data_IF_853749607495
#
_entry.id   IF_853749607495
#
_cell.length_a   1.000
_cell.length_b   1.000
_cell.length_c   1.000
_cell.angle_alpha   90.00
_cell.angle_beta   90.00
_cell.angle_gamma   90.00
#
_symmetry.space_group_name_H-M   'P 1'
#
loop_
_entity.id
_entity.type
_entity.pdbx_description
1 polymer ?
#
# COMPACT_ATOMS: atom_id res chain seq x y z
N UNK A 1 12.43 -9.22 -28.94
CA UNK A 1 13.29 -9.53 -27.10
C UNK A 1 11.88 -8.66 -26.76
N UNK A 2 10.31 -9.13 -26.40
CA UNK A 2 9.44 -8.42 -25.83
C UNK A 2 9.82 -8.04 -24.69
N UNK A 3 9.88 -6.81 -24.66
CA UNK A 3 10.39 -5.91 -22.82
C UNK A 3 9.29 -5.99 -22.27
N UNK A 4 8.88 -6.50 -20.90
CA UNK A 4 7.92 -6.95 -20.31
C UNK A 4 7.64 -5.39 -19.68
N UNK A 5 6.62 -5.52 -19.37
CA UNK A 5 6.12 -4.06 -18.97
C UNK A 5 5.35 -4.21 -17.75
N UNK A 6 5.43 -3.17 -16.93
CA UNK A 6 4.15 -3.33 -15.86
C UNK A 6 3.24 -2.49 -15.94
N UNK A 7 1.88 -3.20 -15.47
CA UNK A 7 0.70 -1.87 -15.49
C UNK A 7 0.45 -1.29 -13.61
N UNK A 8 0.65 -0.32 -13.45
CA UNK A 8 0.58 -0.01 -12.32
C UNK A 8 -1.11 1.38 -12.32
N UNK A 9 -1.22 0.91 -11.09
CA UNK A 9 -2.27 2.07 -10.87
C UNK A 9 -1.40 3.69 -10.32
N UNK A 10 -1.40 4.29 -11.83
CA UNK A 10 -0.72 5.21 -12.16
C UNK A 10 -1.74 6.28 -11.10
N UNK A 11 -0.98 7.47 -11.43
CA UNK A 11 -1.55 8.77 -10.45
C UNK A 11 -2.73 8.77 -10.02
N UNK A 12 -2.44 8.79 -8.44
CA UNK A 12 -3.78 8.93 -7.43
C UNK A 12 -3.26 10.69 -7.31
N UNK A 13 -4.12 11.75 -8.02
CA UNK A 13 -4.00 12.77 -7.97
C UNK A 13 -4.50 13.39 -6.58
N UNK A 14 -3.53 14.41 -5.96
CA UNK A 14 -3.85 15.30 -4.71
C UNK A 14 -5.37 15.06 -4.23
N UNK A 15 -5.03 14.09 -3.28
CA UNK A 15 -6.71 14.48 -2.57
C UNK A 15 -7.80 13.46 -3.87
N UNK A 16 -7.43 13.08 -4.25
CA UNK A 16 -8.39 12.20 -5.54
C UNK A 16 -8.41 10.89 -5.03
N UNK A 17 -9.95 10.10 -5.64
CA UNK A 17 -9.64 8.64 -5.34
C UNK A 17 -9.20 8.12 -6.65
N UNK A 18 -9.46 8.50 -7.71
CA UNK A 18 -9.17 8.32 -8.82
C UNK A 18 -7.87 7.44 -9.48
N UNK A 19 -7.86 6.63 -9.83
CA UNK A 19 -6.88 6.46 -10.84
C UNK A 19 -6.71 6.29 -12.18
N UNK A 20 -5.42 6.33 -12.75
CA UNK A 20 -5.41 6.31 -14.04
C UNK A 20 -4.23 4.47 -14.27
N UNK A 21 -4.84 4.14 -15.53
CA UNK A 21 -3.68 3.13 -15.90
C UNK A 21 -2.19 3.65 -16.30
N UNK A 22 -1.25 3.65 -16.16
CA UNK A 22 0.19 3.72 -15.85
C UNK A 22 1.09 2.26 -16.70
N UNK A 23 1.65 2.22 -17.72
CA UNK A 23 2.18 0.91 -18.61
C UNK A 23 3.34 1.85 -18.73
N UNK A 24 4.30 1.09 -18.03
CA UNK A 24 5.98 1.32 -17.87
C UNK A 24 7.06 0.05 -18.14
N UNK A 25 8.06 0.29 -18.61
CA UNK A 25 8.49 -0.57 -18.65
C UNK A 25 8.88 -1.75 -17.17
N UNK A 26 8.92 -2.95 -17.28
CA UNK A 26 9.45 -3.04 -16.02
C UNK A 26 10.66 -3.46 -15.85
N UNK A 27 11.16 -2.90 -14.93
CA UNK A 27 13.04 -2.75 -14.50
C UNK A 27 12.77 -3.29 -12.81
N UNK A 28 14.40 -3.85 -13.12
CA UNK A 28 14.64 -4.08 -11.63
C UNK A 28 16.13 -3.10 -11.05
N UNK A 29 15.95 -2.60 -10.14
CA UNK A 29 16.93 -1.32 -8.89
C UNK A 29 17.22 -2.27 -8.02
N UNK A 30 18.71 -2.30 -7.92
CA UNK A 30 19.50 -2.45 -6.85
C UNK A 30 18.74 -2.05 -5.41
N UNK A 31 18.78 -2.90 -4.18
CA UNK A 31 17.65 -2.78 -2.99
C UNK A 31 16.51 -2.91 -3.22
N UNK A 32 15.75 -2.59 -4.48
CA UNK A 32 14.54 -2.37 -4.52
C UNK A 32 13.36 -3.37 -4.70
N UNK A 33 12.10 -3.69 -4.51
CA UNK A 33 11.67 -5.02 -4.90
C UNK A 33 11.20 -4.76 -6.78
N UNK A 34 11.19 -5.92 -6.99
CA UNK A 34 11.14 -6.09 -8.71
C UNK A 34 9.78 -5.09 -9.12
N UNK A 35 10.06 -4.01 -10.08
CA UNK A 35 8.81 -3.71 -10.67
C UNK A 35 8.67 -1.93 -10.08
N UNK A 36 9.54 -2.23 -8.57
CA UNK A 36 9.61 -0.79 -8.08
C UNK A 36 10.99 0.64 -9.34
N UNK A 37 10.10 1.43 -9.51
CA UNK A 37 10.88 2.54 -10.09
C UNK A 37 10.65 3.98 -9.15
N UNK A 38 11.63 4.17 -8.71
CA UNK A 38 12.38 5.58 -8.12
C UNK A 38 11.99 6.54 -8.70
N UNK A 39 12.81 6.92 -10.10
CA UNK A 39 12.93 7.84 -10.70
C UNK A 39 10.98 8.52 -11.68
N UNK A 40 10.18 7.39 -11.36
CA UNK A 40 8.85 7.75 -11.92
C UNK A 40 7.92 7.29 -10.65
N UNK A 41 8.90 7.28 -9.32
CA UNK A 41 7.45 7.08 -8.34
C UNK A 41 6.97 6.02 -7.85
N UNK A 42 7.47 5.17 -8.86
CA UNK A 42 6.70 4.00 -8.45
C UNK A 42 6.79 2.91 -7.46
N UNK A 43 5.81 2.32 -6.53
CA UNK A 43 6.01 1.69 -5.63
C UNK A 43 5.74 0.48 -5.93
N UNK A 44 5.93 -1.13 -5.00
CA UNK A 44 4.84 -2.42 -5.23
C UNK A 44 3.99 -1.91 -3.87
N UNK A 45 2.58 -2.73 -4.16
CA UNK A 45 1.58 -2.82 -3.72
C UNK A 45 1.51 -4.17 -3.65
N UNK A 46 0.72 -4.41 -2.45
CA UNK A 46 0.14 -6.13 -2.13
C UNK A 46 -1.04 -6.33 -1.23
N UNK A 47 -1.75 -7.02 -1.25
CA UNK A 47 -3.16 -7.11 -0.82
C UNK A 47 -3.42 -8.49 -0.52
N UNK A 48 -3.07 -8.85 0.92
CA UNK A 48 -3.08 -10.10 1.65
C UNK A 48 -4.42 -10.23 2.11
N UNK A 49 -5.51 -11.29 1.84
CA UNK A 49 -6.10 -12.13 2.80
C UNK A 49 -5.75 -12.22 3.90
N UNK A 50 -7.00 -12.03 4.98
CA UNK A 50 -7.04 -11.81 6.22
C UNK A 50 -8.13 -12.72 7.18
N UNK A 51 -9.52 -13.18 6.58
CA UNK A 51 -10.13 -13.33 7.23
C UNK A 51 -10.56 -14.67 7.20
N UNK A 52 -9.90 -15.62 5.65
CA UNK A 52 -10.66 -16.61 5.61
C UNK A 52 -8.94 -17.60 5.25
N UNK A 53 -7.80 -16.75 5.41
CA UNK A 53 -6.92 -17.52 5.34
C UNK A 53 -6.56 -18.61 4.55
N UNK A 54 -7.10 -18.08 3.09
CA UNK A 54 -7.09 -18.65 1.82
C UNK A 54 -5.56 -18.21 1.35
N UNK A 55 -4.75 -17.79 1.94
CA UNK A 55 -3.44 -17.86 0.64
C UNK A 55 -3.27 -16.52 0.10
N UNK A 56 -4.73 -16.18 -0.55
CA UNK A 56 -4.58 -15.14 -1.46
C UNK A 56 -4.07 -13.79 -1.33
N UNK A 57 -2.90 -13.38 -1.99
CA UNK A 57 -2.48 -12.28 -2.39
C UNK A 57 -2.26 -11.80 -3.91
N UNK A 58 -3.04 -10.08 -4.00
CA UNK A 58 -2.95 -9.31 -4.87
C UNK A 58 -1.81 -8.89 -5.01
N UNK A 59 -0.68 -9.11 -6.14
CA UNK A 59 -0.08 -7.83 -6.14
C UNK A 59 -0.04 -6.98 -7.95
N UNK A 60 0.63 -5.63 -6.98
CA UNK A 60 0.72 -4.52 -8.39
C UNK A 60 1.85 -3.31 -8.31
N UNK A 61 1.26 -2.47 -8.64
CA UNK A 61 2.56 -1.24 -8.64
C UNK A 61 1.35 0.20 -8.40
N UNK A 62 1.75 0.87 -7.67
CA UNK A 62 1.53 1.94 -7.23
C UNK A 62 2.26 3.14 -7.73
N UNK A 63 1.53 3.80 -9.04
CA UNK A 63 2.73 5.15 -9.21
C UNK A 63 1.70 6.61 -8.29
N UNK A 64 3.19 7.62 -7.93
CA UNK A 64 2.79 9.10 -7.46
C UNK A 64 2.22 9.11 -5.99
N UNK A 65 2.98 7.73 -4.95
CA UNK A 65 2.99 7.45 -3.54
C UNK A 65 3.81 8.31 -2.98
N UNK A 66 4.67 8.83 -3.38
CA UNK A 66 5.66 9.74 -2.83
C UNK A 66 6.35 9.08 -1.47
N UNK A 67 6.17 7.61 -1.57
CA UNK A 67 7.12 6.98 -0.40
C UNK A 67 8.11 6.41 -1.51
N UNK A 68 9.48 7.27 -0.93
CA UNK A 68 10.70 7.16 -1.56
C UNK A 68 11.51 6.23 -0.57
N UNK A 69 11.29 5.61 0.15
CA UNK A 69 11.89 4.57 1.04
C UNK A 69 11.02 3.60 2.06
N UNK A 70 11.25 2.78 2.49
CA UNK A 70 10.64 1.56 3.13
C UNK A 70 9.23 1.48 3.06
N UNK A 71 8.48 1.09 3.91
CA UNK A 71 7.00 0.08 3.61
C UNK A 71 6.22 0.72 4.49
N UNK A 72 4.69 0.76 3.75
CA UNK A 72 3.81 1.25 5.04
C UNK A 72 2.80 -0.08 4.65
N UNK A 73 1.66 -0.34 6.04
CA UNK A 73 1.08 -1.23 5.93
C UNK A 73 -0.32 -1.02 6.60
N UNK A 74 -1.53 -1.46 6.18
CA UNK A 74 -2.79 -0.91 6.72
C UNK A 74 -3.62 -2.21 6.79
N UNK A 75 -4.44 -2.35 7.68
CA UNK A 75 -5.74 -2.89 7.97
C UNK A 75 -6.89 -2.61 7.65
N UNK A 76 -6.79 -1.12 7.08
CA UNK A 76 -8.09 -0.53 6.81
C UNK A 76 -8.34 0.19 5.07
N UNK A 77 -8.87 -1.23 5.23
CA UNK A 77 -8.67 -1.04 3.23
C UNK A 77 -10.21 -1.65 2.54
N UNK A 78 -10.83 -0.15 2.10
CA UNK A 78 -12.53 -0.38 2.09
C UNK A 78 -12.22 -1.19 0.78
N UNK A 79 -13.66 -2.14 0.63
CA UNK A 79 -14.39 -2.43 1.66
C UNK A 79 -14.12 -3.80 2.64
N UNK A 80 -13.05 -4.41 2.12
CA UNK A 80 -12.83 -5.71 2.72
C UNK A 80 -11.69 -5.74 3.68
N UNK A 81 -11.30 -4.56 3.99
CA UNK A 81 -10.35 -4.33 5.24
C UNK A 81 -9.46 -5.91 5.11
N UNK A 82 -8.92 -6.24 4.06
CA UNK A 82 -7.71 -7.03 4.09
C UNK A 82 -6.26 -6.09 4.21
N UNK A 83 -5.42 -6.83 4.23
CA UNK A 83 -4.05 -6.50 4.95
C UNK A 83 -3.39 -5.94 3.54
N UNK A 84 -3.40 -4.56 3.49
CA UNK A 84 -2.74 -3.51 2.11
C UNK A 84 -1.29 -3.33 2.42
N UNK A 85 -0.36 -3.78 2.12
CA UNK A 85 0.87 -2.94 2.33
C UNK A 85 1.71 -2.12 1.25
N UNK A 86 2.15 -1.30 0.99
CA UNK A 86 3.05 -1.01 -0.24
C UNK A 86 4.30 0.13 0.55
N UNK A 87 5.15 -0.45 -0.52
CA UNK A 87 6.65 -0.44 -0.16
C UNK A 87 7.66 -0.33 -1.40
N UNK A 88 8.85 -0.32 -1.26
CA UNK A 88 9.54 0.44 -2.46
C UNK A 88 11.00 -1.42 -2.60
N UNK A 89 11.02 -2.08 -0.96
CA UNK A 89 11.12 -3.26 -0.96
C UNK A 89 11.04 -4.30 -0.07
N UNK A 90 11.38 -5.74 -0.53
CA UNK A 90 10.29 -6.78 0.21
C UNK A 90 10.56 -6.75 1.19
N UNK A 91 11.93 -6.40 2.12
CA UNK A 91 12.28 -6.81 3.34
C UNK A 91 11.26 -5.71 4.24
N UNK A 92 11.23 -4.32 4.01
CA UNK A 92 10.52 -3.88 4.63
C UNK A 92 8.78 -3.89 4.62
N UNK A 93 8.47 -4.13 3.00
CA UNK A 93 6.93 -4.85 3.32
C UNK A 93 6.78 -5.76 4.47
N UNK A 94 7.64 -6.90 4.19
CA UNK A 94 7.34 -8.09 4.59
C UNK A 94 7.15 -7.70 6.38
N UNK A 95 8.22 -6.64 6.82
CA UNK A 95 7.96 -6.81 8.32
C UNK A 95 6.74 -5.48 8.36
N UNK A 96 6.09 -4.43 8.23
CA UNK A 96 5.15 -3.90 7.83
C UNK A 96 3.85 -4.43 7.83
N UNK A 97 4.09 -5.25 7.00
CA UNK A 97 2.39 -6.39 6.98
C UNK A 97 2.81 -7.59 8.30
N UNK A 98 3.75 -7.99 8.73
CA UNK A 98 4.10 -8.58 9.74
C UNK A 98 3.79 -7.77 11.39
N UNK A 99 4.01 -6.83 11.15
CA UNK A 99 3.71 -5.81 12.36
C UNK A 99 2.49 -5.16 12.90
N UNK A 100 1.63 -5.21 11.64
CA UNK A 100 0.27 -4.95 11.87
C UNK A 100 -0.78 -6.56 11.83
N UNK A 101 0.00 -7.74 11.62
CA UNK A 101 -0.57 -8.96 11.64
C UNK A 101 -0.45 -8.90 13.39
N UNK A 102 0.89 -8.69 14.25
CA UNK A 102 1.03 -9.34 15.49
C UNK A 102 0.24 -8.23 16.22
N UNK A 103 -0.11 -6.90 15.71
CA UNK A 103 -0.98 -6.53 16.79
C UNK A 103 -2.37 -6.56 16.43
N UNK A 104 -2.89 -7.71 15.67
CA UNK A 104 -4.46 -7.74 14.97
C UNK A 104 -5.03 -6.88 13.99
N UNK A 105 -4.45 -6.07 13.79
CA UNK A 105 -4.37 -5.04 12.99
C UNK A 105 -3.53 -3.38 12.76
N UNK A 106 -4.07 -2.76 12.38
CA UNK A 106 -3.52 -1.67 12.52
C UNK A 106 -2.85 -0.36 11.53
N UNK A 107 -1.68 0.28 11.73
CA UNK A 107 -1.25 0.97 10.93
C UNK A 107 0.60 0.69 11.21
N UNK A 108 1.03 0.93 10.54
CA UNK A 108 2.90 0.69 10.32
C UNK A 108 3.61 1.45 9.64
N UNK A 109 4.28 2.11 9.31
CA UNK A 109 5.41 2.80 9.18
C UNK A 109 7.23 1.80 9.03
N UNK A 110 7.75 1.22 8.17
CA UNK A 110 8.96 0.43 8.38
C UNK A 110 10.05 1.50 7.34
N UNK A 111 11.16 1.42 7.76
CA UNK A 111 12.07 1.99 6.80
C UNK A 111 13.57 1.22 7.77
N UNK A 112 14.68 0.79 7.13
CA UNK A 112 15.67 0.44 6.71
C UNK A 112 15.71 -0.93 7.72
N UNK A 113 14.86 -1.59 7.85
CA UNK A 113 14.01 -3.04 8.28
C UNK A 113 13.78 -2.55 10.15
N UNK A 114 13.57 -1.65 10.28
CA UNK A 114 13.31 -0.98 11.52
C UNK A 114 11.58 -0.78 11.47
N UNK A 115 10.68 -1.20 12.52
CA UNK A 115 9.88 -0.52 12.77
C UNK A 115 9.76 0.82 13.58
N UNK A 116 9.53 1.92 12.30
CA UNK A 116 9.50 3.55 13.14
C UNK A 116 8.47 3.77 13.71
N UNK A 117 7.32 3.91 13.59
CA UNK A 117 6.13 3.84 14.36
C UNK A 117 5.04 3.11 13.52
N UNK A 118 4.11 2.75 14.91
CA UNK A 118 2.51 1.86 14.33
C UNK A 118 1.64 2.73 15.09
N UNK A 119 0.80 1.89 15.07
CA UNK A 119 -0.45 2.22 15.30
C UNK A 119 -1.61 0.92 15.58
N UNK A 120 -1.71 0.25 16.69
CA UNK A 120 -2.25 -0.99 16.79
C UNK A 120 -3.76 -0.73 17.02
N UNK A 121 -4.68 -1.77 15.97
CA UNK A 121 -6.29 -1.58 16.14
C UNK A 121 -6.61 -2.96 16.27
N UNK A 122 -6.98 -3.70 17.17
CA UNK A 122 -6.95 -4.85 17.37
C UNK A 122 -8.38 -5.36 17.14
N UNK A 123 -8.96 -4.43 17.56
CA UNK A 123 -10.73 -4.64 17.64
C UNK A 123 -11.15 -4.48 16.18
N UNK A 124 -11.45 -5.99 15.61
CA UNK A 124 -11.71 -6.46 13.80
C UNK A 124 -10.68 -5.52 13.20
N UNK A 125 -9.08 -4.89 13.61
CA UNK A 125 -8.25 -4.37 12.87
C UNK A 125 -8.68 -2.67 12.26
N UNK A 126 -9.86 -2.26 13.22
CA UNK A 126 -10.03 -1.26 12.49
C UNK A 126 -10.17 0.11 13.73
N UNK A 127 -10.55 -0.67 15.27
CA UNK A 127 -10.83 0.56 16.37
C UNK A 127 -9.57 0.21 17.50
N UNK A 128 -9.10 1.04 18.14
CA UNK A 128 -8.26 0.72 19.39
C UNK A 128 -8.73 0.93 20.61
N UNK A 129 -8.23 -0.36 21.56
CA UNK A 129 -8.83 0.17 22.62
C UNK A 129 -7.98 0.70 23.75
N UNK A 130 -7.15 1.76 22.62
CA UNK A 130 -6.72 2.78 23.83
C UNK A 130 -7.41 4.32 23.86
N UNK A 131 -6.91 5.29 24.48
CA UNK A 131 -8.03 6.04 24.59
C UNK A 131 -7.42 6.97 23.29
N UNK A 132 -8.76 8.06 22.82
CA UNK A 132 -8.92 8.64 21.59
C UNK A 132 -7.09 9.93 21.57
N UNK A 133 -6.80 10.22 22.93
CA UNK A 133 -5.55 10.89 23.05
C UNK A 133 -4.42 10.05 22.71
N UNK A 134 -4.99 9.51 22.82
CA UNK A 134 -3.10 7.52 23.00
C UNK A 134 -3.38 7.45 21.24
N UNK A 135 -4.74 7.48 20.65
CA UNK A 135 -4.81 7.06 18.89
C UNK A 135 -4.33 8.17 18.23
N UNK A 136 -4.68 9.36 19.15
CA UNK A 136 -4.05 10.30 18.22
C UNK A 136 -2.59 11.13 17.92
N UNK A 137 -2.12 10.98 19.68
CA UNK A 137 -0.76 10.96 19.23
C UNK A 137 0.26 10.01 18.70
N UNK A 138 -0.48 8.42 18.68
CA UNK A 138 0.05 7.65 17.73
C UNK A 138 0.10 8.00 16.02
N UNK A 139 -1.32 8.57 15.66
CA UNK A 139 -1.13 9.15 14.21
C UNK A 139 -0.41 9.74 13.87
N UNK A 140 -0.19 11.41 14.77
CA UNK A 140 0.50 12.50 14.60
C UNK A 140 2.18 11.88 14.41
N UNK A 141 2.33 11.08 15.15
CA UNK A 141 3.93 10.10 15.30
C UNK A 141 4.01 9.54 13.63
N UNK A 142 2.79 8.60 13.50
CA UNK A 142 3.02 8.06 12.27
C UNK A 142 3.32 8.82 10.86
N UNK A 143 2.20 9.84 11.24
CA UNK A 143 2.46 11.34 9.61
C UNK A 143 3.83 11.66 10.42
N UNK A 144 4.32 11.90 11.23
CA UNK A 144 5.61 13.09 11.28
C UNK A 144 6.78 12.24 11.12
N UNK A 145 6.87 10.52 11.05
CA UNK A 145 7.61 9.32 10.60
C UNK A 145 7.69 9.73 9.19
N UNK A 146 6.35 9.75 9.01
CA UNK A 146 6.26 9.90 7.09
C UNK A 146 7.05 10.72 6.66
N UNK A 147 6.71 12.00 6.92
CA UNK A 147 7.08 13.62 6.41
C UNK A 147 8.75 13.41 6.80
N UNK A 148 9.75 12.58 7.76
CA UNK A 148 10.93 12.66 8.13
C UNK A 148 11.52 11.92 6.84
N UNK A 149 10.76 11.15 6.49
CA UNK A 149 11.12 9.99 5.13
C UNK A 149 11.08 10.62 3.94
N UNK A 150 10.55 12.05 3.69
CA UNK A 150 10.28 12.36 2.42
C UNK A 150 8.67 12.34 2.04
N UNK A 151 7.90 11.84 2.57
CA UNK A 151 6.75 12.33 2.21
C UNK A 151 5.84 12.99 2.50
N UNK A 152 5.28 13.65 1.12
CA UNK A 152 4.65 15.16 1.36
C UNK A 152 3.36 15.40 2.12
N UNK A 153 3.11 16.39 2.82
CA UNK A 153 2.14 16.63 4.06
C UNK A 153 0.54 16.43 3.27
N UNK A 154 0.69 16.81 1.67
CA UNK A 154 -0.22 16.92 1.14
C UNK A 154 -1.18 15.00 0.58
N UNK A 155 -0.41 14.35 0.98
CA UNK A 155 -0.23 12.75 0.34
C UNK A 155 -0.85 11.91 1.86
N UNK A 156 -2.21 11.93 1.59
CA UNK A 156 -2.72 11.19 3.08
C UNK A 156 -2.27 9.52 2.50
N UNK A 157 -1.09 8.93 2.91
CA UNK A 157 -0.78 7.82 2.55
C UNK A 157 -1.72 6.67 2.92
N UNK A 158 -2.39 6.40 4.16
CA UNK A 158 -3.31 5.53 4.49
C UNK A 158 -4.55 5.80 3.99
N UNK A 159 -4.97 6.93 3.97
CA UNK A 159 -6.43 7.16 2.98
C UNK A 159 -6.44 7.03 1.74
N UNK A 160 -5.23 6.85 1.03
CA UNK A 160 -4.86 6.33 -0.34
C UNK A 160 -4.76 5.26 -0.42
N UNK A 161 -4.03 4.28 0.94
CA UNK A 161 -4.18 2.92 1.03
C UNK A 161 -5.59 2.37 0.96
N UNK A 162 -6.27 3.00 1.81
CA UNK A 162 -7.92 2.52 2.26
C UNK A 162 -8.72 2.50 1.03
N UNK A 163 -8.24 3.44 0.06
CA UNK A 163 -9.28 3.29 -1.09
C UNK A 163 -8.96 2.59 -2.13
N UNK A 164 -7.40 2.37 -2.57
CA UNK A 164 -6.57 1.92 -3.55
C UNK A 164 -7.14 0.31 -3.83
N UNK A 165 -8.03 -0.14 -3.09
CA UNK A 165 -8.50 -1.79 -3.12
C UNK A 165 -9.80 -1.65 -3.32
N UNK A 166 -10.30 -0.64 -2.93
CA UNK A 166 -12.07 -0.36 -3.41
C UNK A 166 -12.74 -0.90 -4.95
N UNK A 167 -12.80 -1.92 -5.42
CA UNK A 167 -13.30 -2.06 -6.93
C UNK A 167 -14.52 -1.66 -7.45
N UNK A 168 -14.65 -0.30 -7.12
CA UNK A 168 -15.56 0.27 -7.58
C UNK A 168 -15.44 1.56 -8.02
N UNK A 169 -14.69 2.27 -7.58
CA UNK A 169 -13.80 3.14 -8.01
C UNK A 169 -12.74 3.33 -9.20
N UNK A 170 -13.16 3.78 -10.32
CA UNK A 170 -12.52 4.01 -11.40
C UNK A 170 -10.32 4.09 -11.61
N UNK A 171 -10.22 3.76 -12.05
CA UNK A 171 -9.67 2.96 -13.25
C UNK A 171 -9.77 1.44 -12.92
N UNK A 172 -8.36 1.68 -12.39
CA UNK A 172 -7.91 0.39 -11.44
C UNK A 172 -7.54 0.03 -10.38
N UNK A 173 -8.05 -1.28 -9.73
CA UNK A 173 -7.78 -1.59 -8.46
C UNK A 173 -7.38 -2.61 -7.94
N UNK A 174 -6.73 -2.54 -6.87
CA UNK A 174 -5.74 -4.05 -6.58
C UNK A 174 -6.74 -4.45 -5.36
N UNK A 175 -6.95 -5.75 -5.76
CA UNK A 175 -7.55 -6.98 -4.54
C UNK A 175 -6.97 -8.00 -4.36
N UNK A 176 -6.99 -8.77 -3.72
CA UNK A 176 -6.37 -10.35 -3.48
C UNK A 176 -6.42 -11.29 -4.25
N UNK A 177 -7.05 -11.03 -5.52
CA UNK A 177 -6.85 -11.82 -6.56
C UNK A 177 -6.23 -11.19 -7.83
N UNK A 178 -5.60 -9.80 -8.11
CA UNK A 178 -4.59 -8.88 -8.54
C UNK A 178 -5.12 -7.40 -9.09
N UNK A 179 -4.69 -7.17 -9.92
CA UNK A 179 -5.39 -5.96 -10.46
C UNK A 179 -6.83 -6.19 -11.38
N UNK A 180 -7.38 -5.02 -10.93
CA UNK A 180 -9.07 -5.22 -11.83
C UNK A 180 -9.17 -3.63 -12.26
N UNK A 181 -9.69 -3.82 -13.37
CA UNK A 181 -10.27 -3.23 -14.52
C UNK A 181 -11.67 -2.81 -13.57
N UNK A 182 -12.19 -2.09 -13.29
CA UNK A 182 -12.96 -1.71 -12.41
C UNK A 182 -14.00 -1.46 -13.59
N UNK A 183 -13.76 -0.80 -14.79
CA UNK A 183 -15.01 -0.43 -16.20
C UNK A 183 -15.37 -2.05 -16.60
N UNK A 184 -14.52 -3.16 -17.21
CA UNK A 184 -14.51 -4.41 -17.17
C UNK A 184 -15.02 -4.96 -16.27
N UNK A 185 -14.66 -4.80 -14.92
CA UNK A 185 -14.93 -5.88 -13.68
C UNK A 185 -14.25 -6.64 -14.03
N UNK A 186 -12.55 -7.29 -14.53
CA UNK A 186 -12.51 -7.90 -14.81
C UNK A 186 -10.58 -7.74 -14.21
N UNK A 187 -9.85 -9.18 -13.65
CA UNK A 187 -8.42 -8.75 -13.42
C UNK A 187 -7.53 -8.87 -14.56
N UNK A 188 -6.75 -8.11 -14.25
CA UNK A 188 -5.86 -8.01 -15.64
C UNK A 188 -4.63 -8.30 -14.76
N UNK A 189 -3.36 -8.76 -16.15
CA UNK A 189 -2.25 -9.00 -15.69
C UNK A 189 -1.31 -7.48 -14.76
N UNK A 190 -0.69 -7.65 -14.07
CA UNK A 190 -0.35 -6.39 -13.71
C UNK A 190 1.71 -6.53 -14.18
N UNK A 191 2.29 -7.88 -14.78
CA UNK A 191 3.21 -8.01 -15.80
C UNK A 191 2.72 -8.85 -16.89
N UNK A 192 3.63 -7.98 -18.12
CA UNK A 192 2.89 -8.87 -19.39
C UNK A 192 4.00 -8.25 -20.54
#
# INVERSE_FOLDING_TARGET
RDRLRSRGLGDVYKRQLLTEEKIIPFQRHPGKAPGVDPEHNIVKLAVFERHHHSGHVGIGFLGNFSLKCGAVASSIAHDSHNLIVAGDNDTDMMLAGNTVRKNKGGLAFVADGQVVAELALPVAGLMSTESAESVAAKMQALNDALKAHGVAEDIGIFMTLAFVSLPVIPKLRLNTYGIIDVAQQKVVPAVF
#
